data_IF_116421064718
#
_entry.id   IF_116421064718
#
_cell.length_a   1.000
_cell.length_b   1.000
_cell.length_c   1.000
_cell.angle_alpha   90.00
_cell.angle_beta   90.00
_cell.angle_gamma   90.00
#
_symmetry.space_group_name_H-M   'P 1'
#
loop_
_entity.id
_entity.type
_entity.pdbx_description
1 polymer ?
#
# COMPACT_ATOMS: atom_id res chain seq x y z
N UNK A 1 -38.64 -36.34 14.37
CA UNK A 1 -37.63 -36.99 15.71
C UNK A 1 -36.24 -36.99 15.04
N UNK A 2 -35.47 -36.51 14.96
CA UNK A 2 -34.12 -37.17 15.59
C UNK A 2 -33.13 -36.10 15.46
N UNK A 3 -32.28 -35.20 16.64
CA UNK A 3 -31.29 -34.92 16.73
C UNK A 3 -29.67 -35.03 16.41
N UNK A 4 -29.40 -34.54 15.28
CA UNK A 4 -27.81 -34.80 15.70
C UNK A 4 -27.14 -33.52 16.04
N UNK A 5 -26.31 -33.67 16.97
CA UNK A 5 -25.38 -32.59 17.78
C UNK A 5 -24.65 -32.03 16.65
N UNK A 6 -24.03 -31.24 16.94
CA UNK A 6 -22.85 -30.53 16.70
C UNK A 6 -21.44 -30.92 17.36
N UNK A 7 -20.65 -30.29 17.11
CA UNK A 7 -19.39 -30.00 18.09
C UNK A 7 -18.41 -29.53 16.59
N UNK A 8 -17.58 -28.92 16.73
CA UNK A 8 -16.78 -27.72 18.15
C UNK A 8 -15.98 -26.60 17.13
N UNK A 9 -16.31 -25.47 18.13
CA UNK A 9 -15.78 -24.45 17.07
C UNK A 9 -14.71 -24.04 18.21
N UNK A 10 -13.88 -25.26 18.48
CA UNK A 10 -12.96 -24.60 19.91
C UNK A 10 -11.35 -24.66 19.31
N UNK A 11 -10.80 -24.65 18.22
CA UNK A 11 -9.43 -25.25 17.29
C UNK A 11 -8.64 -24.08 17.10
N UNK A 12 -9.25 -22.45 17.95
CA UNK A 12 -7.98 -21.37 18.03
C UNK A 12 -8.43 -20.11 18.87
N UNK A 13 -8.15 -20.69 20.05
CA UNK A 13 -8.49 -20.26 21.19
C UNK A 13 -6.98 -20.26 21.62
N UNK A 14 -5.89 -19.95 21.31
CA UNK A 14 -4.33 -20.16 21.92
C UNK A 14 -3.54 -18.90 21.35
N UNK A 15 -3.36 -18.45 20.89
CA UNK A 15 -2.69 -17.42 20.27
C UNK A 15 -2.66 -15.81 20.85
N UNK A 16 -1.96 -15.36 21.90
CA UNK A 16 -2.05 -13.91 22.34
C UNK A 16 -1.19 -13.29 21.25
N UNK A 17 -1.09 -11.86 20.85
CA UNK A 17 -0.39 -11.33 19.92
C UNK A 17 1.11 -10.55 20.41
N UNK A 18 0.82 -11.19 21.90
CA UNK A 18 2.10 -10.58 22.70
C UNK A 18 3.17 -12.03 22.60
N UNK A 19 2.47 -12.76 22.09
CA UNK A 19 3.60 -14.04 21.88
C UNK A 19 4.33 -14.00 21.05
N UNK A 20 3.85 -13.56 19.49
CA UNK A 20 4.85 -13.53 18.42
C UNK A 20 5.69 -12.28 18.33
N UNK A 21 5.11 -11.49 19.28
CA UNK A 21 5.88 -10.08 18.87
C UNK A 21 7.35 -10.32 20.10
N UNK A 22 7.39 -11.04 21.10
CA UNK A 22 8.42 -11.21 22.04
C UNK A 22 9.31 -12.39 21.53
N UNK A 23 8.47 -13.46 20.81
CA UNK A 23 9.33 -13.91 19.78
C UNK A 23 10.86 -14.11 18.62
N UNK A 24 9.45 -12.61 18.16
CA UNK A 24 10.27 -12.37 16.93
C UNK A 24 11.59 -11.15 17.31
N UNK A 25 11.57 -10.65 18.80
CA UNK A 25 12.25 -9.70 19.11
C UNK A 25 13.48 -10.74 19.87
N UNK A 26 12.94 -11.75 20.00
CA UNK A 26 14.35 -13.14 20.46
C UNK A 26 15.17 -13.46 19.34
N UNK A 27 15.05 -13.44 17.89
CA UNK A 27 15.28 -13.53 16.71
C UNK A 27 16.36 -12.78 16.28
N UNK A 28 17.49 -12.61 16.84
CA UNK A 28 18.85 -12.27 16.61
C UNK A 28 19.76 -12.30 16.02
N UNK A 29 19.53 -13.76 15.38
CA UNK A 29 20.02 -14.81 15.00
C UNK A 29 19.43 -15.34 14.41
N UNK A 30 19.16 -15.25 12.94
CA UNK A 30 18.25 -15.96 11.53
C UNK A 30 18.30 -17.20 11.18
N UNK A 31 19.45 -17.80 11.58
CA UNK A 31 20.05 -19.45 11.63
C UNK A 31 19.24 -20.23 12.68
N UNK A 32 19.06 -19.79 13.73
CA UNK A 32 18.11 -20.19 15.13
C UNK A 32 16.97 -19.98 15.44
N UNK A 33 16.18 -19.07 14.51
CA UNK A 33 15.04 -18.57 14.47
C UNK A 33 14.02 -19.67 14.21
N UNK A 34 13.77 -20.56 15.07
CA UNK A 34 12.21 -21.34 14.83
C UNK A 34 11.23 -20.79 14.65
N UNK A 35 10.13 -19.76 14.72
CA UNK A 35 9.34 -19.02 14.33
C UNK A 35 9.53 -18.59 12.96
N UNK A 36 10.78 -17.80 12.92
CA UNK A 36 11.64 -17.40 12.05
C UNK A 36 11.99 -18.28 10.42
N UNK A 37 12.82 -19.71 11.04
CA UNK A 37 12.93 -20.77 10.37
C UNK A 37 11.58 -22.24 10.45
N UNK A 38 10.71 -21.78 10.94
CA UNK A 38 9.96 -22.46 10.80
C UNK A 38 9.60 -23.17 9.44
N UNK A 39 9.73 -24.22 8.71
CA UNK A 39 9.19 -24.90 7.60
C UNK A 39 8.60 -23.91 6.68
N UNK A 40 9.80 -23.04 5.73
CA UNK A 40 9.18 -22.45 4.73
C UNK A 40 8.06 -22.49 3.75
N UNK A 41 7.73 -24.94 3.66
CA UNK A 41 7.20 -25.07 3.16
C UNK A 41 5.12 -24.55 3.92
N UNK A 42 5.48 -24.02 4.86
CA UNK A 42 3.96 -23.72 4.97
C UNK A 42 3.48 -22.28 4.72
N UNK A 43 4.15 -21.89 4.33
CA UNK A 43 4.24 -19.94 4.20
C UNK A 43 4.58 -19.44 3.00
N UNK A 44 5.24 -20.71 1.97
CA UNK A 44 5.05 -20.51 0.19
C UNK A 44 3.41 -20.16 -0.57
N UNK A 45 2.65 -20.26 0.10
CA UNK A 45 1.40 -20.34 0.25
C UNK A 45 0.58 -19.27 0.09
N UNK A 46 1.40 -17.97 0.69
CA UNK A 46 0.66 -16.81 0.79
C UNK A 46 1.29 -15.60 0.43
N UNK A 47 2.22 -15.77 -0.91
CA UNK A 47 3.02 -14.78 -0.94
C UNK A 47 3.49 -14.52 -2.65
N UNK A 48 2.93 -16.37 -3.26
CA UNK A 48 3.19 -16.75 -4.41
C UNK A 48 2.39 -17.71 -5.37
N UNK A 49 1.45 -17.39 -5.41
CA UNK A 49 0.56 -17.64 -6.71
C UNK A 49 0.47 -16.78 -8.01
N UNK A 50 1.75 -16.18 -8.48
CA UNK A 50 1.51 -15.96 -10.14
C UNK A 50 1.69 -16.93 -10.67
N UNK A 51 0.26 -17.76 -10.95
CA UNK A 51 -0.29 -18.65 -12.10
C UNK A 51 -1.70 -18.54 -11.44
N UNK A 52 -2.41 -18.30 -12.32
CA UNK A 52 -3.76 -18.05 -12.91
C UNK A 52 -4.73 -17.13 -12.56
N UNK A 53 -4.45 -16.04 -13.57
CA UNK A 53 -5.27 -15.50 -14.08
C UNK A 53 -6.50 -13.89 -12.76
N UNK A 54 -5.65 -13.83 -12.36
CA UNK A 54 -6.22 -12.96 -11.00
C UNK A 54 -5.17 -12.22 -10.33
N UNK A 55 -5.43 -10.86 -10.77
CA UNK A 55 -4.51 -10.13 -9.45
C UNK A 55 -4.07 -10.31 -8.45
N UNK A 56 -2.48 -9.27 -9.59
CA UNK A 56 -1.79 -8.90 -8.97
C UNK A 56 -1.31 -7.77 -8.57
N UNK A 57 -2.01 -7.72 -6.89
CA UNK A 57 -1.57 -6.09 -6.19
C UNK A 57 -0.65 -6.05 -5.61
N UNK A 58 0.52 -4.65 -5.51
CA UNK A 58 1.50 -4.86 -4.48
C UNK A 58 0.56 -4.62 -2.98
N UNK A 59 1.65 -5.09 -2.09
CA UNK A 59 1.07 -5.24 -0.72
C UNK A 59 2.33 -4.54 0.60
N UNK A 60 1.92 -3.83 0.95
CA UNK A 60 2.57 -3.31 2.48
C UNK A 60 2.46 -4.39 3.27
N UNK A 61 3.37 -5.48 3.95
CA UNK A 61 3.43 -6.09 4.59
C UNK A 61 3.51 -5.52 6.61
N UNK A 62 2.62 -5.78 7.13
CA UNK A 62 2.60 -5.36 8.60
C UNK A 62 3.26 -6.21 9.55
N UNK A 63 4.02 -7.46 8.85
CA UNK A 63 5.23 -8.35 9.37
C UNK A 63 6.54 -8.16 9.13
N UNK A 64 7.17 -7.72 10.38
CA UNK A 64 8.65 -7.02 10.74
C UNK A 64 9.60 -8.76 10.35
N UNK A 65 8.93 -10.18 10.55
CA UNK A 65 9.79 -11.04 9.91
C UNK A 65 9.87 -11.71 9.00
N UNK A 66 9.30 -11.12 7.81
CA UNK A 66 9.39 -11.15 6.33
C UNK A 66 10.57 -10.77 5.64
N UNK A 67 10.67 -9.43 5.80
CA UNK A 67 11.57 -8.85 5.15
C UNK A 67 13.10 -9.11 6.00
N UNK A 68 13.21 -9.22 6.36
CA UNK A 68 14.55 -9.24 6.87
C UNK A 68 15.06 -10.69 6.00
N UNK A 69 14.76 -11.40 5.99
CA UNK A 69 15.25 -12.41 4.89
C UNK A 69 15.21 -12.22 3.56
N UNK A 70 14.75 -11.46 3.03
CA UNK A 70 15.00 -10.80 1.64
C UNK A 70 16.20 -10.06 1.78
N UNK A 71 16.64 -8.91 2.65
CA UNK A 71 17.61 -8.01 2.53
C UNK A 71 19.84 -8.68 2.07
N UNK A 72 19.51 -9.93 2.83
CA UNK A 72 20.84 -10.67 1.86
C UNK A 72 21.11 -10.29 0.48
N UNK A 73 19.82 -9.91 -0.62
CA UNK A 73 20.71 -10.10 -1.85
C UNK A 73 21.49 -8.91 -1.77
N UNK A 74 22.62 -9.95 -2.33
CA UNK A 74 24.02 -8.96 -2.55
C UNK A 74 24.54 -8.37 -3.35
N UNK A 75 23.07 -8.07 -4.58
CA UNK A 75 23.16 -6.79 -5.34
C UNK A 75 21.92 -6.64 -5.71
N UNK A 76 20.61 -5.92 -5.69
CA UNK A 76 19.82 -5.40 -5.98
C UNK A 76 20.04 -5.16 -7.48
N UNK A 77 19.19 -6.28 -8.62
CA UNK A 77 19.39 -6.04 -9.69
C UNK A 77 17.85 -5.85 -9.90
N UNK A 78 17.35 -4.37 -10.36
CA UNK A 78 16.79 -3.86 -10.51
C UNK A 78 16.47 -4.25 -12.07
N UNK A 79 14.58 -4.35 -12.44
CA UNK A 79 14.76 -4.82 -13.26
C UNK A 79 13.39 -4.11 -13.94
N UNK A 80 13.24 -3.60 -15.10
CA UNK A 80 12.04 -3.52 -15.74
C UNK A 80 11.10 -4.10 -16.63
N UNK A 81 9.66 -4.83 -16.17
CA UNK A 81 9.24 -5.71 -16.91
C UNK A 81 8.63 -5.15 -18.10
N UNK A 82 8.81 -3.78 -18.52
CA UNK A 82 8.08 -3.33 -19.90
C UNK A 82 6.57 -2.91 -19.20
N UNK A 83 5.83 -2.70 -18.21
CA UNK A 83 4.33 -2.41 -18.06
C UNK A 83 4.75 -0.91 -17.93
N UNK A 84 3.36 0.13 -17.98
CA UNK A 84 3.08 1.30 -17.66
C UNK A 84 3.74 2.04 -17.00
N UNK A 85 4.11 3.06 -17.00
CA UNK A 85 5.00 4.06 -16.42
C UNK A 85 4.03 5.41 -16.35
N UNK A 86 4.34 5.84 -15.09
CA UNK A 86 3.83 7.31 -14.61
C UNK A 86 4.58 8.46 -15.93
N UNK A 87 4.06 9.08 -16.44
CA UNK A 87 4.87 10.52 -17.40
C UNK A 87 4.24 11.79 -16.82
N UNK A 88 5.19 12.39 -16.93
CA UNK A 88 5.46 14.07 -16.93
C UNK A 88 3.41 14.31 -17.17
N UNK A 89 3.05 15.10 -17.01
CA UNK A 89 1.37 15.50 -17.14
C UNK A 89 0.06 14.60 -17.00
N UNK A 90 0.75 13.43 -16.31
CA UNK A 90 -0.58 12.79 -15.63
C UNK A 90 -1.07 13.49 -15.12
N UNK A 91 -2.03 12.85 -13.91
CA UNK A 91 -2.90 13.61 -13.04
C UNK A 91 -3.38 12.49 -11.87
N UNK A 92 -3.07 13.33 -10.93
CA UNK A 92 -3.84 12.85 -9.80
C UNK A 92 -5.18 13.16 -9.23
N UNK A 93 -6.13 12.10 -8.87
CA UNK A 93 -7.39 12.45 -8.27
C UNK A 93 -7.43 12.14 -6.80
N UNK A 94 -7.36 13.15 -6.23
CA UNK A 94 -8.23 12.18 -4.76
C UNK A 94 -9.66 12.01 -4.29
N UNK A 95 -9.99 10.88 -3.66
CA UNK A 95 -11.24 10.63 -3.69
C UNK A 95 -11.80 10.08 -1.98
N UNK A 96 -12.36 11.08 -1.63
CA UNK A 96 -12.51 10.54 0.07
C UNK A 96 -13.82 10.48 -0.24
N UNK A 97 -14.11 8.79 0.30
CA UNK A 97 -15.36 8.03 0.38
C UNK A 97 -16.00 8.43 1.69
N UNK A 98 -16.84 8.79 2.14
CA UNK A 98 -18.02 8.76 2.82
C UNK A 98 -18.28 10.26 3.35
N UNK A 99 -19.73 9.74 4.55
CA UNK A 99 -19.83 11.57 4.82
C UNK A 99 -18.89 12.08 6.20
N UNK A 100 -17.89 11.35 6.26
CA UNK A 100 -16.48 11.71 7.53
C UNK A 100 -15.79 12.98 6.48
N UNK A 101 -15.57 12.56 5.41
CA UNK A 101 -14.82 13.81 4.78
C UNK A 101 -15.39 15.01 4.60
N UNK A 102 -16.63 15.05 4.36
CA UNK A 102 -17.83 15.92 4.25
C UNK A 102 -17.88 16.56 5.35
N UNK A 103 -17.59 16.10 6.74
CA UNK A 103 -18.18 16.77 7.86
C UNK A 103 -17.16 17.85 8.41
N UNK A 104 -17.69 19.17 8.76
CA UNK A 104 -16.91 20.48 9.14
C UNK A 104 -15.54 20.15 10.31
N UNK A 105 -15.87 19.07 11.23
CA UNK A 105 -15.12 18.66 12.54
C UNK A 105 -14.03 17.97 11.53
N UNK A 106 -13.97 17.52 10.20
CA UNK A 106 -12.85 17.12 9.81
C UNK A 106 -12.05 17.70 8.46
N UNK A 107 -12.24 19.12 8.19
CA UNK A 107 -12.26 19.35 7.31
C UNK A 107 -10.37 20.34 7.45
N UNK A 108 -10.18 20.45 8.33
CA UNK A 108 -8.63 20.39 8.80
C UNK A 108 -7.71 18.59 8.29
N UNK A 109 -8.28 18.06 8.68
CA UNK A 109 -7.94 16.72 8.23
C UNK A 109 -7.74 16.20 6.72
N UNK A 110 -8.62 16.71 6.06
CA UNK A 110 -8.80 16.74 4.70
C UNK A 110 -7.86 17.44 3.73
N UNK A 111 -7.73 19.33 4.37
CA UNK A 111 -6.56 20.30 4.09
C UNK A 111 -5.36 19.23 4.37
N UNK A 112 -5.03 18.13 5.26
CA UNK A 112 -3.59 18.03 5.58
C UNK A 112 -3.04 16.93 4.61
N UNK A 113 -4.10 16.40 4.40
CA UNK A 113 -3.85 15.15 3.02
C UNK A 113 -3.62 15.50 2.02
N UNK A 114 -4.64 16.66 1.42
CA UNK A 114 -4.64 17.21 0.57
C UNK A 114 -3.10 18.21 0.20
N UNK A 115 -2.80 18.56 1.36
CA UNK A 115 -0.99 19.55 1.02
C UNK A 115 -0.20 17.69 1.25
N UNK A 116 -0.53 17.12 2.42
CA UNK A 116 0.44 16.10 1.79
C UNK A 116 0.83 15.29 0.66
N UNK A 117 -0.46 14.96 -0.24
CA UNK A 117 0.15 14.57 -1.59
C UNK A 117 0.79 15.53 -2.74
N UNK A 118 0.47 16.93 -2.62
CA UNK A 118 1.14 17.98 -3.08
C UNK A 118 2.93 17.94 -2.58
N UNK A 119 2.76 18.16 -1.55
CA UNK A 119 4.15 18.18 -1.37
C UNK A 119 4.85 16.86 -1.42
N UNK A 120 4.63 15.78 -1.25
CA UNK A 120 4.98 14.12 -1.90
C UNK A 120 5.55 14.36 -3.31
N UNK A 121 4.34 15.22 -3.94
CA UNK A 121 4.39 14.65 -5.39
C UNK A 121 5.26 15.94 -6.09
N UNK A 122 5.89 17.25 -4.97
CA UNK A 122 6.67 18.01 -5.90
C UNK A 122 7.92 17.81 -5.28
N UNK A 123 7.98 17.34 -4.51
CA UNK A 123 9.43 17.18 -3.49
C UNK A 123 10.39 16.63 -4.51
N UNK A 124 11.39 17.43 -4.56
CA UNK A 124 12.80 17.74 -5.70
C UNK A 124 13.59 16.47 -5.43
N UNK A 125 13.86 16.39 -4.22
CA UNK A 125 15.02 14.64 -4.02
C UNK A 125 13.75 13.42 -3.74
N UNK A 126 12.20 13.36 -3.44
CA UNK A 126 11.96 12.09 -3.53
C UNK A 126 11.24 12.35 -4.89
N UNK A 127 10.42 12.99 -4.86
CA UNK A 127 9.21 12.19 -6.55
C UNK A 127 10.07 12.68 -7.51
N UNK A 128 11.07 13.77 -7.64
CA UNK A 128 11.58 14.27 -8.63
C UNK A 128 12.72 13.32 -8.94
N UNK A 129 13.11 12.57 -8.03
CA UNK A 129 14.17 12.33 -7.83
C UNK A 129 13.87 10.49 -8.36
N UNK A 130 12.77 10.13 -8.50
CA UNK A 130 12.22 8.87 -9.32
C UNK A 130 12.68 8.91 -10.66
N UNK A 131 12.79 10.24 -11.25
CA UNK A 131 13.28 10.29 -13.09
C UNK A 131 13.93 9.46 -13.14
N UNK A 132 15.09 8.66 -12.40
CA UNK A 132 16.11 7.45 -12.61
C UNK A 132 15.28 6.41 -13.17
N UNK A 133 13.55 6.17 -13.39
CA UNK A 133 13.09 5.46 -13.64
C UNK A 133 12.37 5.61 -14.88
N UNK A 134 12.52 6.81 -15.07
CA UNK A 134 11.66 7.02 -16.37
C UNK A 134 9.98 7.70 -16.40
N UNK A 135 10.14 7.71 -15.06
CA UNK A 135 9.09 8.56 -14.50
C UNK A 135 8.86 9.77 -14.36
N UNK A 136 7.64 10.67 -14.33
CA UNK A 136 7.62 12.22 -14.07
C UNK A 136 6.77 12.55 -13.28
N UNK A 137 6.74 14.04 -12.72
CA UNK A 137 5.84 14.52 -11.90
C UNK A 137 4.35 14.70 -12.86
N UNK A 138 3.01 14.35 -11.73
CA UNK A 138 1.87 14.48 -12.25
C UNK A 138 1.30 15.90 -11.68
N UNK A 139 0.22 15.79 -12.12
CA UNK A 139 -0.97 17.14 -11.32
C UNK A 139 -1.82 16.52 -10.51
N UNK A 140 -2.39 17.52 -9.22
CA UNK A 140 -3.36 17.32 -8.72
C UNK A 140 -4.45 17.76 -9.48
N UNK A 141 -5.36 17.18 -9.52
CA UNK A 141 -6.93 17.49 -9.73
C UNK A 141 -7.49 18.46 -8.15
N UNK A 142 -8.38 19.21 -8.37
CA UNK A 142 -9.27 19.17 -7.50
C UNK A 142 -10.19 17.76 -7.05
N UNK A 143 -10.13 17.70 -5.27
CA UNK A 143 -10.57 16.70 -4.54
C UNK A 143 -11.96 16.39 -4.64
N UNK A 144 -12.59 14.93 -5.25
CA UNK A 144 -13.76 14.52 -4.95
C UNK A 144 -14.18 13.99 -3.78
N UNK A 145 -15.52 14.63 -3.02
CA UNK A 145 -16.35 13.72 -2.14
C UNK A 145 -17.00 13.24 -2.30
N UNK A 146 -17.35 11.92 -2.33
CA UNK A 146 -18.42 11.17 -2.11
C UNK A 146 -19.26 10.56 -0.81
N UNK A 147 -20.43 11.49 -0.97
CA UNK A 147 -20.74 11.55 0.31
C UNK A 147 -22.04 10.23 0.81
N UNK A 148 -21.81 9.29 -0.03
CA UNK A 148 -22.46 8.25 0.47
C UNK A 148 -21.46 7.28 1.32
N UNK A 149 -21.73 6.89 2.30
CA UNK A 149 -21.02 5.95 3.14
C UNK A 149 -20.34 4.72 2.22
N UNK A 150 -19.20 4.37 2.34
CA UNK A 150 -19.19 2.56 2.06
C UNK A 150 -19.52 1.53 3.10
N UNK A 151 -19.78 0.64 3.07
CA UNK A 151 -19.72 -0.66 3.62
C UNK A 151 -18.42 -0.59 4.65
N UNK A 152 -18.78 -1.09 5.94
CA UNK A 152 -17.75 -1.09 7.25
C UNK A 152 -16.72 -2.33 6.54
N UNK A 153 -17.02 -3.26 5.86
CA UNK A 153 -16.25 -4.00 5.15
C UNK A 153 -16.06 -4.22 3.27
N UNK A 154 -15.49 -3.68 2.72
CA UNK A 154 -15.07 -4.27 1.16
C UNK A 154 -14.38 -4.58 1.00
N UNK A 155 -14.65 -5.38 -0.41
CA UNK A 155 -13.70 -6.25 -1.23
C UNK A 155 -13.05 -5.21 -2.29
N UNK A 156 -11.99 -5.40 -2.86
CA UNK A 156 -10.94 -4.75 -4.23
C UNK A 156 -12.35 -5.06 -4.60
N UNK A 157 -12.44 -5.95 -5.19
CA UNK A 157 -13.47 -6.23 -6.72
C UNK A 157 -14.58 -4.99 -6.17
N UNK A 158 -15.31 -4.96 -5.41
CA UNK A 158 -16.42 -4.40 -5.31
C UNK A 158 -15.97 -2.73 -5.26
N UNK A 159 -14.87 -2.50 -4.76
CA UNK A 159 -14.01 -0.89 -5.15
C UNK A 159 -14.26 -0.98 -5.67
N UNK A 160 -13.13 -1.41 -7.27
CA UNK A 160 -13.36 -1.70 -8.68
C UNK A 160 -14.41 -1.20 -9.27
N UNK A 161 -15.56 -2.11 -8.85
CA UNK A 161 -16.60 -2.01 -9.65
C UNK A 161 -17.03 -0.36 -9.37
N UNK A 162 -17.02 -0.46 -7.94
CA UNK A 162 -17.52 1.05 -7.73
C UNK A 162 -17.04 2.35 -8.02
N UNK A 163 -15.56 2.23 -8.34
CA UNK A 163 -14.58 3.52 -8.92
C UNK A 163 -15.45 3.75 -10.73
N UNK A 164 -15.20 2.49 -11.21
CA UNK A 164 -15.29 1.91 -12.47
C UNK A 164 -17.27 2.74 -12.73
N UNK A 165 -17.85 2.93 -11.86
CA UNK A 165 -19.42 3.35 -11.72
C UNK A 165 -19.30 4.80 -11.66
N UNK A 166 -18.51 5.18 -10.24
CA UNK A 166 -18.43 6.95 -10.15
C UNK A 166 -17.51 6.96 -11.74
N UNK A 167 -16.49 6.60 -12.29
CA UNK A 167 -15.93 7.18 -13.82
C UNK A 167 -17.12 7.53 -15.06
N UNK A 168 -18.27 5.85 -14.89
CA UNK A 168 -18.62 5.81 -15.94
C UNK A 168 -19.90 7.05 -15.56
N UNK A 169 -20.75 7.13 -14.39
CA UNK A 169 -21.29 8.35 -13.99
C UNK A 169 -21.07 10.00 -14.41
N UNK A 170 -19.74 10.20 -14.25
CA UNK A 170 -19.21 11.12 -14.14
C UNK A 170 -19.27 12.07 -12.92
N UNK A 171 -19.41 11.14 -11.89
CA UNK A 171 -19.00 11.51 -10.41
C UNK A 171 -17.72 12.14 -10.22
N UNK A 172 -16.98 11.35 -10.49
CA UNK A 172 -15.18 11.37 -10.87
C UNK A 172 -15.00 11.18 -12.36
N UNK A 173 -13.97 12.41 -12.65
CA UNK A 173 -13.23 12.32 -14.09
C UNK A 173 -12.62 11.57 -14.50
N UNK A 174 -12.78 10.61 -15.84
CA UNK A 174 -12.04 9.86 -16.52
C UNK A 174 -10.53 10.27 -16.91
N UNK A 175 -9.53 9.59 -15.83
CA UNK A 175 -8.60 10.31 -16.64
C UNK A 175 -8.05 8.81 -17.26
N UNK A 176 -8.71 8.28 -17.82
CA UNK A 176 -8.26 6.78 -18.82
C UNK A 176 -6.75 5.94 -17.71
N UNK A 177 -5.86 6.03 -19.12
CA UNK A 177 -4.18 5.75 -18.76
C UNK A 177 -3.58 6.67 -18.58
N UNK A 178 -3.83 7.98 -17.95
CA UNK A 178 -3.00 9.12 -17.86
C UNK A 178 -2.99 9.41 -16.77
N UNK A 179 -3.58 9.11 -15.46
CA UNK A 179 -4.16 9.15 -14.10
C UNK A 179 -4.08 8.22 -13.28
N UNK A 180 -4.13 8.68 -12.00
CA UNK A 180 -4.65 7.45 -11.02
C UNK A 180 -5.53 8.32 -9.61
N UNK A 181 -6.50 7.48 -8.94
CA UNK A 181 -6.99 7.83 -7.93
C UNK A 181 -6.60 7.33 -6.97
N UNK A 182 -6.38 8.52 -5.76
CA UNK A 182 -6.01 7.78 -4.56
C UNK A 182 -7.19 8.01 -3.82
N UNK A 183 -8.06 6.71 -3.03
CA UNK A 183 -8.80 6.71 -2.73
C UNK A 183 -8.93 6.32 -1.00
N UNK A 184 -9.41 7.52 -0.54
CA UNK A 184 -9.28 7.61 0.95
C UNK A 184 -10.21 7.11 2.02
N UNK A 185 -10.23 5.84 2.53
CA UNK A 185 -11.47 5.36 3.49
C UNK A 185 -11.90 5.87 4.58
N UNK A 186 -12.81 5.80 4.99
CA UNK A 186 -12.97 6.49 6.23
C UNK A 186 -12.77 5.37 7.62
N UNK A 187 -12.72 6.24 9.07
CA UNK A 187 -12.16 5.09 10.32
C UNK A 187 -13.40 4.07 10.24
N UNK A 188 -13.26 2.84 10.78
CA UNK A 188 -13.93 1.65 10.59
C UNK A 188 -14.42 1.06 9.55
N UNK A 189 -13.54 1.59 8.34
CA UNK A 189 -13.66 0.78 7.23
C UNK A 189 -12.86 -0.14 6.56
N UNK A 190 -12.66 -1.34 5.94
CA UNK A 190 -11.74 -1.78 6.28
C UNK A 190 -11.98 -2.90 4.79
N UNK A 191 -10.91 -2.83 4.08
CA UNK A 191 -10.77 -3.10 2.38
C UNK A 191 -10.13 -5.03 2.39
N UNK A 192 -10.76 -5.55 1.61
CA UNK A 192 -10.12 -7.36 1.58
C UNK A 192 -9.38 -7.49 0.36
N UNK A 193 -8.64 -8.35 0.42
CA UNK A 193 -8.01 -8.36 -1.54
C UNK A 193 -8.42 -9.99 -1.31
N UNK A 194 -8.46 -10.76 -0.75
CA UNK A 194 -9.04 -12.36 -0.30
C UNK A 194 -9.79 -12.43 1.34
N UNK A 195 -10.24 -13.44 1.21
CA UNK A 195 -10.92 -13.84 2.45
C UNK A 195 -9.67 -13.61 3.42
N UNK A 196 -8.49 -13.62 3.73
CA UNK A 196 -7.73 -13.97 4.67
C UNK A 196 -6.46 -12.50 4.61
N UNK A 197 -7.20 -11.60 3.72
CA UNK A 197 -5.88 -10.47 3.63
C UNK A 197 -6.69 -9.27 3.61
N UNK A 198 -6.78 -8.43 4.68
CA UNK A 198 -7.27 -7.34 5.11
C UNK A 198 -6.81 -6.36 5.24
N UNK A 199 -6.77 -5.25 4.75
CA UNK A 199 -6.42 -4.18 5.68
C UNK A 199 -6.13 -3.75 7.23
N UNK A 200 -5.22 -3.19 7.95
CA UNK A 200 -4.88 -3.19 9.04
C UNK A 200 -5.06 -4.56 10.29
N UNK A 201 -4.72 -5.33 8.95
CA UNK A 201 -4.79 -6.74 9.54
C UNK A 201 -3.09 -7.46 8.92
N UNK A 202 -3.50 -7.51 7.90
CA UNK A 202 -2.22 -7.89 6.83
C UNK A 202 -1.49 -7.10 5.87
N UNK A 203 -1.67 -6.07 5.75
CA UNK A 203 -1.42 -4.54 5.08
C UNK A 203 -2.06 -3.29 5.12
N UNK A 204 -1.58 -2.69 4.65
CA UNK A 204 -1.87 -0.85 5.47
C UNK A 204 -2.68 -0.04 4.76
N UNK A 205 -1.83 -0.69 3.19
CA UNK A 205 -2.77 0.65 2.09
C UNK A 205 -1.81 -0.34 0.76
N UNK A 206 -2.03 -0.33 0.05
CA UNK A 206 -2.28 -0.38 -2.37
C UNK A 206 -2.71 -0.16 -2.83
N UNK A 207 -1.59 -0.07 -4.17
CA UNK A 207 -2.43 0.11 -5.06
C UNK A 207 -2.26 -0.88 -6.00
N UNK A 208 -3.46 -0.61 -7.71
CA UNK A 208 -3.65 -1.53 -8.45
C UNK A 208 -4.45 -0.92 -9.90
N UNK A 209 -4.67 -1.84 -10.56
CA UNK A 209 -5.41 -1.47 -11.66
C UNK A 209 -6.58 -2.10 -12.16
N UNK A 210 -7.63 -1.56 -12.40
CA UNK A 210 -9.36 -1.87 -12.96
C UNK A 210 -9.08 -2.93 -13.96
N UNK A 211 -8.32 -2.53 -14.84
CA UNK A 211 -8.25 -3.66 -16.05
C UNK A 211 -6.56 -3.61 -16.35
N UNK A 212 -5.78 -3.81 -15.65
CA UNK A 212 -4.15 -4.39 -15.80
C UNK A 212 -4.20 -3.05 -16.46
N UNK A 213 -3.17 -3.29 -17.35
CA UNK A 213 -2.47 -1.81 -17.83
C UNK A 213 -3.22 -0.74 -18.66
N UNK A 214 -4.41 -1.14 -19.27
CA UNK A 214 -5.37 -0.51 -19.25
C UNK A 214 -6.20 0.61 -18.47
N UNK A 215 -5.86 0.19 -17.23
CA UNK A 215 -6.33 1.15 -16.05
C UNK A 215 -7.52 1.00 -15.80
N UNK A 216 -8.49 1.83 -15.12
CA UNK A 216 -7.68 3.13 -14.80
C UNK A 216 -7.24 2.39 -13.37
N UNK A 217 -6.12 3.29 -12.65
CA UNK A 217 -5.15 3.18 -12.06
C UNK A 217 -5.66 3.90 -10.17
N UNK A 218 -4.90 2.72 -9.67
CA UNK A 218 -5.78 3.68 -7.91
C UNK A 218 -4.63 3.01 -6.86
N UNK A 219 -4.74 3.99 -6.22
CA UNK A 219 -4.33 3.27 -4.71
C UNK A 219 -5.64 3.85 -3.58
N UNK A 220 -5.05 2.66 -2.57
CA UNK A 220 -6.45 2.86 -0.88
C UNK A 220 -5.63 2.90 -0.16
N UNK A 221 -6.35 3.75 0.23
CA UNK A 221 -5.79 4.47 1.93
C UNK A 221 -6.86 4.24 2.82
N UNK A 222 -6.83 3.24 3.23
CA UNK A 222 -7.40 2.86 4.92
C UNK A 222 -7.38 4.34 5.58
N UNK A 223 -8.00 4.37 6.34
CA UNK A 223 -7.92 5.63 7.55
C UNK A 223 -6.71 4.86 8.48
N UNK A 224 -5.84 5.43 8.52
CA UNK A 224 -4.63 5.06 9.61
C UNK A 224 -4.47 4.03 10.72
N UNK A 225 -4.13 2.79 10.58
CA UNK A 225 -4.00 1.45 11.36
C UNK A 225 -3.58 2.13 12.95
N UNK A 226 -3.80 1.76 13.97
CA UNK A 226 -3.16 2.06 14.91
C UNK A 226 -2.41 0.79 15.56
N UNK A 227 -2.21 -0.05 14.36
CA UNK A 227 -1.38 -1.00 14.79
C UNK A 227 -0.84 -1.71 13.81
N UNK A 228 0.19 -1.68 13.63
CA UNK A 228 1.57 -2.74 12.42
C UNK A 228 1.78 -1.49 11.59
N UNK A 229 1.16 -0.47 11.01
CA UNK A 229 0.96 0.91 9.49
C UNK A 229 1.44 1.90 10.74
N UNK A 230 1.81 1.68 11.61
CA UNK A 230 2.58 3.54 12.22
C UNK A 230 4.00 2.98 13.09
N UNK A 231 4.56 2.44 11.83
CA UNK A 231 5.96 2.73 12.62
C UNK A 231 6.80 3.84 12.62
N UNK A 232 6.64 4.36 12.29
CA UNK A 232 7.61 6.04 12.56
C UNK A 232 6.82 6.72 14.38
N UNK A 233 5.44 7.22 14.05
CA UNK A 233 4.86 7.60 15.15
C UNK A 233 3.57 7.15 15.11
N UNK A 234 3.34 7.54 16.42
CA UNK A 234 1.30 7.56 16.67
C UNK A 234 0.48 8.40 16.00
N UNK A 235 0.88 9.39 15.20
CA UNK A 235 0.35 10.02 14.21
C UNK A 235 -0.12 9.34 13.32
N UNK A 236 -1.74 10.35 13.14
CA UNK A 236 -2.46 9.54 11.95
C UNK A 236 -2.43 10.17 10.81
N UNK A 237 -1.54 11.19 10.68
CA UNK A 237 -1.25 11.55 9.46
C UNK A 237 0.08 11.19 9.24
N UNK A 238 1.18 11.19 9.87
CA UNK A 238 2.39 10.82 9.38
C UNK A 238 2.67 8.83 9.42
N UNK A 239 1.28 8.31 9.62
CA UNK A 239 0.91 6.92 9.22
C UNK A 239 0.31 7.24 8.19
N UNK A 240 -0.50 8.00 7.64
CA UNK A 240 -1.24 7.93 6.68
C UNK A 240 0.16 8.44 5.01
N UNK A 241 0.87 8.88 5.44
CA UNK A 241 1.51 9.83 4.73
C UNK A 241 2.58 9.03 4.32
N UNK A 242 3.07 8.33 5.18
CA UNK A 242 3.98 7.19 4.76
C UNK A 242 3.40 6.03 3.58
N UNK A 243 2.27 5.44 3.92
CA UNK A 243 1.86 4.77 3.08
C UNK A 243 1.57 5.20 1.86
N UNK A 244 0.59 6.22 2.06
CA UNK A 244 0.51 6.72 0.71
C UNK A 244 1.61 7.01 -0.06
N UNK A 245 2.83 7.58 0.16
CA UNK A 245 3.79 7.97 -0.19
C UNK A 245 4.28 6.69 -1.03
N UNK A 246 4.16 5.53 -0.99
CA UNK A 246 5.01 4.56 -0.88
C UNK A 246 3.98 3.88 -2.21
N UNK A 247 2.43 4.03 -1.68
CA UNK A 247 1.46 3.59 -2.93
C UNK A 247 2.12 4.69 -4.35
N UNK A 248 2.41 6.00 -4.22
CA UNK A 248 2.11 6.76 -5.14
C UNK A 248 3.53 6.49 -6.09
N UNK A 249 4.62 6.16 -5.17
CA UNK A 249 5.93 6.44 -5.59
C UNK A 249 5.62 4.63 -6.60
N UNK A 250 5.47 3.63 -5.70
CA UNK A 250 5.05 2.41 -6.64
C UNK A 250 3.94 2.59 -8.05
N UNK A 251 2.88 3.03 -7.70
CA UNK A 251 2.20 3.35 -8.74
C UNK A 251 2.66 4.02 -9.81
N UNK A 252 3.40 4.68 -9.92
CA UNK A 252 4.58 5.74 -10.52
C UNK A 252 5.28 4.77 -11.39
N UNK A 253 5.67 3.37 -10.90
CA UNK A 253 7.50 2.92 -11.37
C UNK A 253 6.84 1.77 -11.99
N UNK A 254 5.44 1.26 -11.37
CA UNK A 254 5.12 -0.16 -11.57
C UNK A 254 2.90 -0.01 -11.46
N UNK A 255 2.84 0.79 -12.51
CA UNK A 255 1.42 0.92 -12.41
C UNK A 255 0.36 0.30 -12.53
N UNK A 256 0.72 -0.97 -12.84
CA UNK A 256 0.15 -2.69 -13.31
C UNK A 256 1.38 -3.56 -12.32
N UNK A 257 0.76 -3.71 -11.05
CA UNK A 257 1.64 -4.34 -10.51
C UNK A 257 2.29 -5.53 -11.04
N UNK A 258 3.58 -6.14 -10.68
CA UNK A 258 4.69 -6.46 -11.13
C UNK A 258 4.86 -6.86 -12.79
N UNK A 259 4.66 -5.19 -13.44
CA UNK A 259 5.24 -5.30 -14.56
C UNK A 259 6.06 -4.34 -14.64
N UNK A 260 5.97 -3.20 -13.81
CA UNK A 260 7.19 -2.31 -13.89
C UNK A 260 8.61 -2.38 -13.11
N UNK A 261 8.92 -1.92 -12.44
CA UNK A 261 10.40 -1.70 -11.82
C UNK A 261 10.06 -2.79 -10.50
N UNK A 262 10.91 -4.02 -10.75
CA UNK A 262 11.29 -4.38 -9.45
C UNK A 262 12.64 -4.84 -9.25
N UNK A 263 12.67 -5.34 -8.13
CA UNK A 263 14.23 -5.84 -7.48
C UNK A 263 13.42 -7.14 -6.62
N UNK A 264 14.21 -7.72 -7.79
CA UNK A 264 13.54 -9.72 -7.44
C UNK A 264 11.90 -9.90 -7.61
N UNK A 265 11.32 -9.58 -6.38
CA UNK A 265 9.56 -9.94 -6.55
C UNK A 265 9.01 -8.74 -6.26
N UNK A 266 10.18 -7.49 -5.62
CA UNK A 266 9.39 -6.54 -4.58
C UNK A 266 9.57 -5.41 -5.40
N UNK A 267 8.17 -4.37 -5.39
CA UNK A 267 8.39 -3.13 -5.69
C UNK A 267 9.26 -2.16 -5.01
N UNK A 268 9.87 -1.13 -5.45
CA UNK A 268 10.72 -0.01 -5.18
C UNK A 268 10.79 -0.02 -3.65
N UNK A 269 9.85 0.41 -3.03
CA UNK A 269 9.59 0.63 -1.71
C UNK A 269 9.36 -0.16 -0.98
N UNK A 270 8.92 -1.66 -0.84
CA UNK A 270 8.88 -2.98 -0.53
C UNK A 270 10.25 -3.06 -0.29
N UNK A 271 10.88 -3.37 -1.48
CA UNK A 271 12.62 -3.46 -0.94
C UNK A 271 12.84 -2.64 0.15
N UNK A 272 13.13 -1.43 0.19
CA UNK A 272 13.23 -0.69 1.02
C UNK A 272 12.19 -0.61 2.81
N UNK A 273 11.14 -1.17 2.59
CA UNK A 273 10.28 -1.46 4.19
C UNK A 273 11.22 -2.05 5.06
N UNK A 274 12.13 -2.97 4.68
CA UNK A 274 12.62 -3.65 5.78
C UNK A 274 13.52 -3.59 6.22
N UNK A 275 14.56 -1.61 5.98
CA UNK A 275 15.32 -1.00 6.85
C UNK A 275 14.33 -0.33 7.89
N UNK A 276 13.27 0.15 7.88
CA UNK A 276 11.83 0.95 8.79
C UNK A 276 12.78 2.25 8.84
N UNK A 277 13.30 3.08 8.26
CA UNK A 277 13.70 4.58 7.99
C UNK A 277 12.36 5.30 8.17
N UNK A 278 12.62 6.14 8.90
CA UNK A 278 11.16 7.09 9.35
C UNK A 278 12.27 8.27 8.30
N UNK A 279 11.70 8.14 6.99
CA UNK A 279 12.50 9.32 6.04
C UNK A 279 11.30 10.66 6.59
N UNK A 280 11.82 11.90 6.02
CA UNK A 280 11.00 13.21 6.35
C UNK A 280 11.60 13.64 4.75
N UNK A 281 10.18 14.13 3.88
CA UNK A 281 11.23 15.14 3.03
C UNK A 281 10.72 16.68 3.37
N UNK A 282 11.11 17.43 2.53
CA UNK A 282 11.18 18.76 2.58
C UNK A 282 10.08 20.10 3.14
N UNK A 283 8.81 19.17 2.85
CA UNK A 283 7.28 19.57 3.36
C UNK A 283 7.04 18.91 4.62
N UNK A 284 8.04 18.17 5.17
CA UNK A 284 7.81 17.53 6.32
C UNK A 284 7.23 16.51 7.09
N UNK A 285 6.72 15.93 5.82
CA UNK A 285 5.54 14.81 5.92
C UNK A 285 6.93 13.86 5.94
N UNK A 286 6.14 12.35 6.93
CA UNK A 286 7.03 11.18 6.69
C UNK A 286 6.67 10.36 5.56
N UNK A 287 7.48 9.68 4.56
CA UNK A 287 7.83 9.40 3.79
C UNK A 287 8.08 7.84 3.60
N UNK A 288 7.47 7.20 2.99
CA UNK A 288 8.45 5.35 2.97
C UNK A 288 9.34 5.64 1.71
N UNK A 289 10.71 4.48 1.90
CA UNK A 289 11.72 4.95 1.18
C UNK A 289 11.64 4.30 0.06
N UNK A 290 12.55 4.35 -0.80
CA UNK A 290 12.60 3.77 -2.37
C UNK A 290 13.79 3.48 -2.64
N UNK A 291 14.31 2.44 -3.46
CA UNK A 291 15.57 2.52 -3.95
C UNK A 291 16.10 3.32 -4.81
N UNK A 292 17.26 3.67 -4.90
CA UNK A 292 18.17 4.75 -5.87
C UNK A 292 18.73 4.03 -6.71
N UNK A 293 18.84 3.70 -7.50
CA UNK A 293 19.43 3.01 -8.18
C UNK A 293 20.87 3.52 -8.75
N UNK A 294 20.68 4.91 -8.86
CA UNK A 294 21.77 5.55 -9.09
C UNK A 294 23.11 5.39 -7.52
N UNK A 295 22.17 5.58 -6.42
CA UNK A 295 23.29 5.26 -5.26
C UNK A 295 23.35 3.97 -4.60
N UNK A 296 22.99 2.99 -5.43
CA UNK A 296 22.48 1.82 -4.89
C UNK A 296 22.01 1.90 -3.69
N UNK A 297 20.75 2.37 -3.41
CA UNK A 297 20.62 1.95 -1.52
C UNK A 297 19.50 3.34 -1.62
N UNK A 298 18.42 2.91 -0.44
CA UNK A 298 17.43 2.89 -0.07
C UNK A 298 17.43 4.73 -0.05
N UNK A 299 16.80 5.26 -0.40
CA UNK A 299 16.38 6.85 -0.20
C UNK A 299 16.16 7.37 1.33
N UNK A 300 17.15 8.06 1.90
CA UNK A 300 17.35 8.42 3.44
C UNK A 300 16.72 10.16 3.57
N UNK A 301 15.62 10.68 2.80
CA UNK A 301 15.15 11.82 3.04
C UNK A 301 16.09 13.28 2.87
N UNK A 302 16.08 13.88 3.08
CA UNK A 302 16.73 15.32 2.80
C UNK A 302 17.48 16.02 4.11
#
# INVERSE_FOLDING_TARGET
>A
MSRVQGKDPDLFSGFSDTSLKDRCESCNNIETCNVCGGSISGFEHIGVRANAGHESGSWHYANPCRHRNQLRARSANVKYGGGPLWKNGYTWQNIYWGPYFSSPANAAWVKSIERAVADIESDKTYSVGLSQYNVGIGKLNPPVTIKIAPASKITDGQLRQTLASWIASGTVPNLGTKGAYNIFLPPRVTVSLSPLEASCAVFCDYHNAVNGSNGPFYTVEPYPCSKGCNQCTNNSLDTLTQGLSEEMVELKTDMNPGTGWVIGNLELCDYCDAKFVCNRITGGEYVNSWYDKNKKACWKGT
#
